data_IF_947567952779
#
_entry.id   IF_947567952779
#
_cell.length_a   1.000
_cell.length_b   1.000
_cell.length_c   1.000
_cell.angle_alpha   90.00
_cell.angle_beta   90.00
_cell.angle_gamma   90.00
#
_symmetry.space_group_name_H-M   'P 1'
#
loop_
_entity.id
_entity.type
_entity.pdbx_description
1 polymer ?
#
# COMPACT_ATOMS: atom_id res chain seq x y z
N UNK A 1 -28.46 1.99 0.00
CA UNK A 1 -27.71 2.02 0.86
C UNK A 1 -25.85 2.87 -0.13
N UNK A 2 -25.16 3.38 0.23
CA UNK A 2 -24.22 3.70 -0.18
C UNK A 2 -23.09 2.94 -0.10
N UNK A 3 -22.19 2.26 -0.97
CA UNK A 3 -20.97 2.07 -0.62
C UNK A 3 -20.24 2.73 0.69
N UNK A 4 -19.36 1.99 1.64
CA UNK A 4 -18.44 2.55 2.29
C UNK A 4 -17.05 2.57 2.40
N UNK A 5 -16.60 3.09 2.95
CA UNK A 5 -14.88 3.44 2.59
C UNK A 5 -14.07 2.99 3.98
N UNK A 6 -12.89 2.41 3.62
CA UNK A 6 -12.20 1.91 4.96
C UNK A 6 -10.44 1.71 4.39
N UNK A 7 -10.02 2.46 4.88
CA UNK A 7 -8.61 2.28 4.83
C UNK A 7 -7.69 2.08 6.02
N UNK A 8 -6.58 1.02 5.91
CA UNK A 8 -5.86 0.21 6.57
C UNK A 8 -4.56 0.56 6.62
N UNK A 9 -4.25 1.00 7.57
CA UNK A 9 -2.71 1.18 7.47
C UNK A 9 -1.57 0.00 7.85
N UNK A 10 -0.68 -0.08 7.65
CA UNK A 10 0.93 -1.15 7.63
C UNK A 10 1.90 -0.62 8.31
N UNK A 11 2.44 -1.19 9.47
CA UNK A 11 3.67 -0.33 9.87
C UNK A 11 4.64 -0.56 8.80
N UNK A 12 4.67 -1.24 8.35
CA UNK A 12 6.30 -1.00 7.21
C UNK A 12 5.77 -1.71 5.57
N UNK A 13 6.76 -1.39 4.86
CA UNK A 13 6.55 -1.70 3.34
C UNK A 13 6.44 -3.47 3.00
N UNK A 14 6.99 -3.92 4.29
CA UNK A 14 7.01 -6.11 3.60
C UNK A 14 5.74 -6.23 4.26
N UNK A 15 5.22 -5.64 5.23
CA UNK A 15 3.89 -5.74 5.97
C UNK A 15 2.75 -5.69 4.76
N UNK A 16 2.87 -4.48 3.94
CA UNK A 16 1.62 -4.12 2.89
C UNK A 16 2.18 -5.21 1.64
N UNK A 17 3.08 -5.44 1.66
CA UNK A 17 3.45 -6.70 0.58
C UNK A 17 3.07 -8.02 0.69
N UNK A 18 3.33 -8.29 2.26
CA UNK A 18 2.65 -9.73 2.74
C UNK A 18 1.39 -9.70 2.43
N UNK A 19 0.34 -8.44 2.89
CA UNK A 19 -1.21 -8.45 2.37
C UNK A 19 -1.08 -8.30 0.91
N UNK A 20 -0.16 -7.95 -0.28
CA UNK A 20 -0.76 -8.12 -1.51
C UNK A 20 -1.05 -9.49 -1.68
N UNK A 21 0.45 -10.49 -1.40
CA UNK A 21 0.24 -11.72 -1.81
C UNK A 21 -0.59 -12.93 -1.06
N UNK A 22 -1.27 -12.12 0.38
CA UNK A 22 -2.29 -12.48 0.50
C UNK A 22 -3.49 -12.82 -0.24
N UNK A 23 -4.00 -11.64 -0.84
CA UNK A 23 -4.80 -10.98 -1.35
C UNK A 23 -4.87 -11.78 -2.63
N UNK A 24 -3.67 -11.75 -3.39
CA UNK A 24 -3.38 -12.43 -4.70
C UNK A 24 -3.44 -14.36 -4.67
N UNK A 25 -3.29 -14.73 -3.86
CA UNK A 25 -3.30 -16.17 -3.11
C UNK A 25 -4.78 -16.57 -2.61
N UNK A 26 -5.81 -15.95 -2.41
CA UNK A 26 -7.01 -15.47 -2.11
C UNK A 26 -7.98 -15.41 -3.77
N UNK A 27 -6.94 -15.29 -4.38
CA UNK A 27 -8.02 -14.64 -5.82
C UNK A 27 -8.77 -13.38 -5.83
N UNK A 28 -8.41 -12.52 -4.48
CA UNK A 28 -8.55 -10.89 -4.72
C UNK A 28 -8.48 -10.00 -6.10
N UNK A 29 -9.21 -9.68 -6.86
CA UNK A 29 -8.30 -8.51 -7.36
C UNK A 29 -8.38 -7.27 -6.56
N UNK A 30 -7.30 -6.49 -7.62
CA UNK A 30 -7.12 -5.57 -6.96
C UNK A 30 -8.11 -4.05 -7.96
N UNK A 31 -9.12 -3.56 -7.27
CA UNK A 31 -9.89 -2.22 -8.38
C UNK A 31 -8.30 -1.13 -8.72
N UNK A 32 -7.12 -1.04 -7.77
CA UNK A 32 -5.99 -0.42 -8.33
C UNK A 32 -4.96 -0.32 -7.35
N UNK A 33 -4.04 0.32 -7.89
CA UNK A 33 -2.21 0.40 -6.97
C UNK A 33 -1.63 1.55 -7.63
N UNK A 34 -1.69 2.49 -5.92
CA UNK A 34 -0.82 3.73 -6.62
C UNK A 34 0.47 4.14 -5.47
N UNK A 35 1.10 4.77 -6.12
CA UNK A 35 2.26 5.43 -5.63
C UNK A 35 2.18 6.95 -5.41
N UNK A 36 1.75 7.78 -4.40
CA UNK A 36 1.63 8.91 -4.17
C UNK A 36 2.70 9.48 -3.95
N UNK A 37 3.64 9.07 -4.05
CA UNK A 37 5.41 9.56 -3.60
C UNK A 37 5.50 9.63 -2.18
N UNK A 38 4.39 10.12 -0.93
CA UNK A 38 4.29 9.75 0.11
C UNK A 38 3.95 8.66 0.66
N UNK A 39 2.85 8.13 0.15
CA UNK A 39 2.08 6.96 0.47
C UNK A 39 2.10 5.38 -0.75
N UNK A 40 1.99 4.67 -0.15
CA UNK A 40 1.62 3.24 -1.15
C UNK A 40 0.34 2.61 -1.13
N UNK A 41 -0.52 2.85 -1.79
CA UNK A 41 -1.95 1.86 -1.45
C UNK A 41 -2.08 0.89 -2.86
N UNK A 42 -2.77 -0.38 -2.25
CA UNK A 42 -4.04 -0.78 -2.69
C UNK A 42 -5.11 -0.71 -2.90
N UNK A 43 -6.10 -0.13 -3.43
CA UNK A 43 -7.54 -0.96 -4.02
C UNK A 43 -8.22 -2.09 -4.22
N UNK A 44 -8.77 -2.44 -3.17
CA UNK A 44 -9.71 -3.38 -3.39
C UNK A 44 -11.48 -2.82 -3.12
N UNK A 45 -12.63 -3.99 -3.29
CA UNK A 45 -13.77 -3.91 -3.05
C UNK A 45 -13.66 -5.17 -2.04
N UNK A 46 -14.37 -5.46 -1.24
CA UNK A 46 -15.16 -6.50 -0.53
C UNK A 46 -16.36 -6.95 -0.90
N UNK A 47 -16.44 -7.78 -0.43
CA UNK A 47 -17.68 -9.01 -1.28
C UNK A 47 -19.24 -7.83 -1.07
N UNK A 48 -19.18 -6.91 -0.19
CA UNK A 48 -20.49 -6.44 -0.41
C UNK A 48 -20.31 -4.88 -1.06
N UNK A 49 -19.22 -5.04 -2.05
CA UNK A 49 -18.55 -3.85 -2.88
C UNK A 49 -18.38 -2.76 -2.19
N UNK A 50 -18.38 -2.62 -0.84
CA UNK A 50 -17.56 -1.56 0.08
C UNK A 50 -16.14 -1.37 -0.17
N UNK A 51 -15.51 -0.16 -0.70
CA UNK A 51 -14.40 -0.26 -1.18
C UNK A 51 -12.99 -0.36 0.43
N UNK A 52 -12.16 -0.91 -0.11
CA UNK A 52 -10.93 -1.12 0.41
C UNK A 52 -10.06 -0.65 0.42
N UNK A 53 -9.12 0.47 1.33
CA UNK A 53 -7.77 0.58 0.73
C UNK A 53 -6.24 0.13 2.24
N UNK A 54 -5.62 -0.56 1.41
CA UNK A 54 -4.61 -0.64 2.31
C UNK A 54 -3.11 -0.54 1.87
N UNK A 55 -3.14 0.12 2.88
CA UNK A 55 -1.46 1.43 2.42
C UNK A 55 -0.56 1.22 3.68
N UNK A 56 0.58 1.87 3.30
CA UNK A 56 2.10 2.11 3.91
C UNK A 56 2.79 3.79 3.69
N UNK A 57 2.50 4.15 4.78
CA UNK A 57 3.09 5.56 4.77
C UNK A 57 4.68 5.65 4.33
N UNK A 58 5.65 5.99 3.59
CA UNK A 58 7.05 6.48 3.32
C UNK A 58 7.44 6.99 4.89
N UNK A 59 8.46 6.78 5.23
CA UNK A 59 9.23 7.68 5.86
C UNK A 59 9.18 9.28 5.20
N UNK A 60 8.52 10.56 6.10
CA UNK A 60 8.42 11.30 5.42
C UNK A 60 9.95 12.00 4.75
N UNK A 61 11.20 11.70 5.37
CA UNK A 61 12.56 11.64 4.83
C UNK A 61 12.87 11.33 3.47
N UNK A 62 12.16 10.37 3.35
CA UNK A 62 11.96 10.15 1.60
C UNK A 62 10.95 10.33 0.58
N UNK A 63 9.67 11.44 1.16
CA UNK A 63 9.17 11.92 0.38
C UNK A 63 9.92 12.67 -0.95
N UNK A 64 9.27 12.82 -2.05
CA UNK A 64 10.11 12.94 -3.20
C UNK A 64 9.26 14.70 -2.73
N UNK A 65 10.66 15.24 -3.16
CA UNK A 65 11.02 17.04 -2.87
C UNK A 65 11.76 17.83 -4.43
N UNK A 66 11.01 18.65 -4.70
CA UNK A 66 11.33 19.18 -5.80
C UNK A 66 12.84 20.01 -5.67
N UNK A 67 13.99 20.22 -6.93
CA UNK A 67 14.82 20.79 -6.32
C UNK A 67 14.77 22.17 -5.15
N UNK A 68 14.26 22.53 -4.95
CA UNK A 68 13.90 23.93 -3.76
C UNK A 68 13.47 23.65 -2.48
N UNK A 69 12.85 21.91 -2.45
CA UNK A 69 13.13 21.60 -1.08
C UNK A 69 11.47 21.65 -1.16
N UNK A 70 10.41 21.92 -1.46
CA UNK A 70 9.33 22.03 -1.78
C UNK A 70 9.08 20.47 -2.05
N UNK A 71 7.53 19.83 -1.20
CA UNK A 71 7.19 18.47 -1.39
C UNK A 71 6.36 17.94 -2.95
N UNK A 72 6.81 17.58 -3.80
CA UNK A 72 6.70 16.91 -5.29
C UNK A 72 5.53 16.62 -5.28
N UNK A 73 4.30 16.60 -5.80
CA UNK A 73 3.10 15.96 -5.71
C UNK A 73 3.45 15.03 -6.85
N UNK A 74 3.42 13.60 -6.40
CA UNK A 74 3.15 12.67 -7.67
C UNK A 74 1.80 11.77 -7.13
N UNK A 75 2.11 11.01 -8.30
CA UNK A 75 0.43 9.71 -8.32
C UNK A 75 1.08 9.33 -9.80
N UNK A 76 1.73 7.66 -9.58
CA UNK A 76 2.14 6.75 -10.39
C UNK A 76 1.38 5.67 -9.98
N UNK A 77 1.12 4.24 -11.37
CA UNK A 77 1.12 3.02 -10.82
C UNK A 77 2.11 2.85 -10.00
N UNK A 78 1.47 2.03 -8.89
CA UNK A 78 2.54 1.11 -7.70
C UNK A 78 3.33 -0.23 -8.84
N UNK A 79 4.40 -0.18 -8.39
CA UNK A 79 5.05 -1.43 -8.56
C UNK A 79 4.89 -2.32 -7.51
N UNK A 80 3.86 -3.52 -8.18
CA UNK A 80 3.28 -3.92 -7.73
C UNK A 80 3.81 -5.85 -6.96
N UNK A 81 5.09 -5.99 -8.03
CA UNK A 81 5.91 -6.79 -8.12
C UNK A 81 6.96 -6.61 -7.41
N UNK A 82 7.50 -5.47 -6.58
CA UNK A 82 8.43 -5.25 -6.46
C UNK A 82 7.76 -5.36 -5.15
N UNK A 83 6.75 -4.33 -4.86
CA UNK A 83 6.44 -4.56 -3.63
C UNK A 83 5.96 -5.81 -2.84
N UNK A 84 5.29 -6.66 -3.42
CA UNK A 84 5.59 -8.08 -3.17
C UNK A 84 6.58 -9.04 -2.88
N UNK A 85 7.51 -8.26 -3.67
CA UNK A 85 8.77 -9.05 -3.51
C UNK A 85 9.55 -8.52 -2.55
N UNK A 86 9.35 -7.71 -1.86
CA UNK A 86 9.63 -6.92 -0.51
C UNK A 86 9.25 -7.91 0.83
N UNK A 87 8.33 -8.33 1.07
CA UNK A 87 8.05 -9.12 2.08
C UNK A 87 8.30 -10.72 2.55
N UNK A 88 9.36 -10.99 1.36
CA UNK A 88 10.31 -12.17 1.69
C UNK A 88 11.50 -11.76 2.60
N UNK A 89 11.67 -11.27 2.58
CA UNK A 89 12.98 -10.87 3.96
C UNK A 89 12.32 -10.74 5.69
N UNK A 90 11.14 -10.31 5.22
CA UNK A 90 9.88 -9.86 6.96
C UNK A 90 10.51 -11.44 7.81
N UNK A 91 11.09 -11.81 8.18
CA UNK A 91 11.11 -12.67 9.90
C UNK A 91 10.41 -11.56 10.93
N UNK A 92 9.63 -12.47 11.25
CA UNK A 92 8.48 -11.95 12.34
C UNK A 92 9.75 -11.84 13.27
N UNK A 93 9.51 -10.11 14.05
CA UNK A 93 10.10 -10.17 15.02
C UNK A 93 8.86 -9.19 15.76
N UNK A 94 8.13 -9.80 16.73
CA UNK A 94 7.27 -9.40 17.58
C UNK A 94 8.68 -9.29 18.94
N UNK A 95 8.68 -8.49 19.27
CA UNK A 95 9.21 -8.60 21.10
C UNK A 95 9.65 -6.90 21.31
N UNK A 96 9.13 -6.46 22.23
CA UNK A 96 8.20 -6.65 23.58
C UNK A 96 7.97 -5.40 24.34
#
# INVERSE_FOLDING_TARGET
MSPRQRSLAYPTRAALGGALRRLRAAAVQLADASDHGGTKALYLRDPDGNGVELYWDRPEKEWPRNPGGSLKIVSKPLDVENLAATGASGTDVQQG
#
